data_IF_043394753721
#
_entry.id   IF_043394753721
#
_cell.length_a   1.000
_cell.length_b   1.000
_cell.length_c   1.000
_cell.angle_alpha   90.00
_cell.angle_beta   90.00
_cell.angle_gamma   90.00
#
_symmetry.space_group_name_H-M   'P 1'
#
loop_
_entity.id
_entity.type
_entity.pdbx_description
1 polymer ?
#
# COMPACT_ATOMS: atom_id res chain seq x y z
N UNK A 1 -24.68 19.73 -4.75
CA UNK A 1 -24.40 18.90 -4.06
C UNK A 1 -22.75 17.99 -4.62
N UNK A 2 -21.81 18.38 -4.53
CA UNK A 2 -20.50 17.68 -4.75
C UNK A 2 -20.84 16.42 -3.87
N UNK A 3 -20.78 15.35 -4.64
CA UNK A 3 -20.67 13.98 -4.29
C UNK A 3 -19.26 14.18 -4.21
N UNK A 4 -19.30 13.53 -2.50
CA UNK A 4 -17.66 13.32 -1.82
C UNK A 4 -16.84 12.22 -2.36
N UNK A 5 -17.01 12.12 -3.73
CA UNK A 5 -16.19 10.82 -4.23
C UNK A 5 -15.05 11.45 -5.32
N UNK A 6 -14.00 10.56 -4.65
CA UNK A 6 -12.52 10.58 -5.50
C UNK A 6 -12.89 9.76 -6.70
N UNK A 7 -13.02 10.26 -8.30
CA UNK A 7 -12.78 9.41 -9.63
C UNK A 7 -11.52 8.95 -9.59
N UNK A 8 -11.70 7.57 -10.37
CA UNK A 8 -10.26 7.17 -10.51
C UNK A 8 -9.36 7.72 -11.68
N UNK A 9 -8.00 7.84 -11.19
CA UNK A 9 -7.00 8.62 -11.91
C UNK A 9 -6.32 7.98 -12.61
N UNK A 10 -6.36 6.31 -12.55
CA UNK A 10 -5.29 5.52 -13.34
C UNK A 10 -5.97 4.18 -13.82
N UNK A 11 -7.46 4.07 -13.94
CA UNK A 11 -8.19 3.28 -14.57
C UNK A 11 -7.77 3.17 -16.23
N UNK A 12 -8.13 2.18 -16.73
CA UNK A 12 -7.77 1.76 -18.03
C UNK A 12 -6.07 2.11 -18.19
N UNK A 13 -5.37 2.05 -17.57
CA UNK A 13 -3.52 2.61 -17.84
C UNK A 13 -2.76 1.52 -16.50
N UNK A 14 -3.59 1.65 -15.04
CA UNK A 14 -2.80 0.50 -14.14
C UNK A 14 -3.39 -0.55 -13.83
N UNK A 15 -4.45 -0.70 -14.63
CA UNK A 15 -5.35 -1.29 -13.99
C UNK A 15 -6.88 -1.33 -14.84
N UNK A 16 -7.47 -2.30 -15.20
CA UNK A 16 -8.84 -1.86 -16.41
C UNK A 16 -10.00 -1.19 -16.01
N UNK A 17 -10.61 -0.82 -17.01
CA UNK A 17 -11.44 0.19 -16.61
C UNK A 17 -12.87 -0.36 -16.61
N UNK A 18 -13.14 -1.41 -17.52
CA UNK A 18 -14.45 -2.28 -17.15
C UNK A 18 -13.90 -3.57 -16.20
N UNK A 19 -15.55 -3.10 -15.25
CA UNK A 19 -15.60 -3.87 -14.22
C UNK A 19 -15.45 -5.23 -14.30
N UNK A 20 -15.83 -5.85 -15.07
CA UNK A 20 -15.66 -7.58 -15.06
C UNK A 20 -14.36 -8.00 -15.77
N UNK A 21 -13.66 -7.24 -16.66
CA UNK A 21 -12.00 -7.18 -16.92
C UNK A 21 -11.12 -7.27 -15.77
N UNK A 22 -11.74 -6.01 -14.85
CA UNK A 22 -10.72 -5.67 -13.59
C UNK A 22 -11.16 -6.83 -12.67
N UNK A 23 -12.24 -7.25 -12.26
CA UNK A 23 -12.46 -8.50 -11.25
C UNK A 23 -11.50 -9.69 -12.16
N UNK A 24 -11.52 -9.93 -13.58
CA UNK A 24 -10.73 -11.40 -13.87
C UNK A 24 -8.94 -10.60 -13.79
N UNK A 25 -8.67 -9.36 -13.74
CA UNK A 25 -7.52 -8.92 -14.24
C UNK A 25 -6.94 -9.63 -12.35
N UNK A 26 -7.25 -8.94 -11.22
CA UNK A 26 -7.46 -9.23 -9.90
C UNK A 26 -6.83 -11.09 -9.88
N UNK A 27 -8.29 -11.44 -9.93
CA UNK A 27 -8.23 -12.97 -9.94
C UNK A 27 -6.81 -13.77 -10.53
N UNK A 28 -6.39 -13.36 -12.12
CA UNK A 28 -5.17 -13.54 -12.30
C UNK A 28 -3.86 -13.31 -12.06
N UNK A 29 -4.09 -11.88 -10.97
CA UNK A 29 -2.90 -11.61 -9.88
C UNK A 29 -2.64 -12.80 -8.75
N UNK A 30 -4.16 -13.12 -8.35
CA UNK A 30 -3.57 -14.38 -7.28
C UNK A 30 -3.28 -15.94 -8.12
N UNK A 31 -4.13 -16.04 -8.98
CA UNK A 31 -3.43 -17.22 -10.02
C UNK A 31 -2.38 -17.21 -10.30
N UNK A 32 -1.75 -16.25 -10.69
CA UNK A 32 0.06 -16.46 -11.66
C UNK A 32 0.54 -17.37 -11.02
N UNK A 33 1.51 -17.40 -11.51
CA UNK A 33 2.81 -18.47 -11.61
C UNK A 33 3.93 -17.86 -10.39
N UNK A 34 4.31 -16.46 -9.56
CA UNK A 34 4.27 -15.49 -9.26
C UNK A 34 3.42 -14.86 -7.80
N UNK A 35 2.05 -15.57 -8.20
CA UNK A 35 1.29 -14.98 -6.84
C UNK A 35 0.71 -16.13 -6.27
N UNK A 36 -0.33 -15.83 -5.04
CA UNK A 36 -0.37 -16.71 -3.74
C UNK A 36 -0.60 -18.08 -4.42
N UNK A 37 -1.15 -18.04 -5.42
CA UNK A 37 -2.44 -19.54 -6.24
C UNK A 37 -3.76 -19.19 -6.24
N UNK A 38 -4.55 -18.75 -5.29
CA UNK A 38 -5.75 -18.00 -5.64
C UNK A 38 -6.26 -17.31 -4.25
N UNK A 39 -7.61 -17.12 -4.52
CA UNK A 39 -8.09 -16.05 -3.55
C UNK A 39 -8.34 -16.77 -1.94
N UNK A 40 -7.90 -17.16 -1.03
CA UNK A 40 -8.59 -17.94 -0.01
C UNK A 40 -9.43 -17.60 0.54
N UNK A 41 -10.08 -18.30 1.56
CA UNK A 41 -11.32 -18.55 2.46
C UNK A 41 -11.00 -17.45 3.48
N UNK A 42 -11.86 -16.64 3.83
CA UNK A 42 -12.06 -15.32 5.15
C UNK A 42 -11.73 -16.09 6.32
N UNK A 43 -10.60 -15.62 6.86
CA UNK A 43 -10.38 -15.84 7.87
C UNK A 43 -10.89 -15.63 9.43
N UNK A 44 -10.42 -15.30 10.05
CA UNK A 44 -10.49 -14.71 11.54
C UNK A 44 -9.75 -14.29 12.87
N UNK A 45 -8.83 -14.23 12.50
CA UNK A 45 -7.49 -14.71 13.50
C UNK A 45 -7.07 -13.10 13.96
N UNK A 46 -7.14 -12.41 12.86
CA UNK A 46 -7.00 -10.53 13.12
C UNK A 46 -5.64 -10.23 13.99
N UNK A 47 -4.77 -10.79 13.82
CA UNK A 47 -3.39 -11.08 13.80
C UNK A 47 -2.27 -10.21 12.89
N UNK A 48 -2.45 -9.87 12.09
CA UNK A 48 -1.83 -9.06 10.79
C UNK A 48 -2.37 -7.42 11.53
N UNK A 49 -1.15 -6.92 11.60
CA UNK A 49 -1.62 -5.65 12.05
C UNK A 49 -1.10 -4.45 11.14
N UNK A 50 0.27 -5.19 10.16
CA UNK A 50 0.16 -3.75 9.16
C UNK A 50 0.84 -4.95 7.65
N UNK A 51 0.74 -4.22 6.41
CA UNK A 51 1.37 -4.37 5.19
C UNK A 51 1.88 -3.78 4.83
N UNK A 52 2.63 -4.22 3.46
CA UNK A 52 3.64 -3.64 2.64
C UNK A 52 3.09 -4.45 1.54
N UNK A 53 2.47 -3.01 0.24
CA UNK A 53 1.92 -3.63 -0.93
C UNK A 53 2.73 -2.63 -2.09
N UNK A 54 2.83 -3.28 -3.44
CA UNK A 54 3.68 -2.35 -4.11
C UNK A 54 1.98 -1.81 -4.79
N UNK A 55 2.27 -1.23 -5.89
CA UNK A 55 1.36 0.00 -6.66
C UNK A 55 1.85 -0.08 -8.17
N UNK A 56 2.42 -0.59 -8.75
CA UNK A 56 2.30 -0.20 -9.83
C UNK A 56 1.17 -0.80 -10.97
N UNK A 57 1.59 -0.61 -11.85
CA UNK A 57 0.18 -1.37 -12.91
C UNK A 57 0.17 -2.93 -12.76
N UNK A 58 -1.46 -3.42 -12.43
CA UNK A 58 -1.23 -4.77 -12.36
C UNK A 58 -0.37 -5.96 -13.00
N UNK A 59 -0.21 -5.62 -14.16
CA UNK A 59 0.60 -6.40 -15.14
C UNK A 59 1.91 -6.33 -14.63
N UNK A 60 2.57 -5.59 -14.08
CA UNK A 60 3.58 -5.74 -13.69
C UNK A 60 4.46 -6.40 -12.10
N UNK A 61 3.17 -5.69 -10.87
CA UNK A 61 3.36 -5.37 -9.42
C UNK A 61 2.12 -6.77 -9.31
N UNK A 62 0.94 -6.47 -9.78
CA UNK A 62 -0.35 -7.70 -9.16
C UNK A 62 -0.51 -8.77 -8.67
N UNK A 63 0.64 -9.58 -8.84
CA UNK A 63 0.82 -10.92 -8.62
C UNK A 63 1.62 -11.10 -7.37
N UNK A 64 2.42 -9.45 -7.04
CA UNK A 64 3.38 -9.35 -5.49
C UNK A 64 2.01 -9.00 -4.79
N UNK A 65 1.67 -7.93 -5.09
CA UNK A 65 0.40 -7.47 -4.55
C UNK A 65 -0.67 -8.44 -3.98
N UNK A 66 -1.01 -9.57 -4.99
CA UNK A 66 -1.86 -10.57 -4.41
C UNK A 66 -1.86 -11.25 -3.25
N UNK A 67 -0.12 -11.37 -2.81
CA UNK A 67 0.35 -12.14 -1.84
C UNK A 67 0.05 -11.39 0.03
N UNK A 68 -0.20 -9.76 -0.07
CA UNK A 68 -0.52 -9.13 0.86
C UNK A 68 -2.22 -9.30 0.88
N UNK A 69 -3.11 -8.96 0.11
CA UNK A 69 -4.41 -9.26 0.00
C UNK A 69 -4.85 -10.62 0.57
N UNK A 70 -4.11 -11.40 -0.25
CA UNK A 70 -4.23 -13.32 0.39
C UNK A 70 -3.88 -12.98 1.82
N UNK A 71 -2.94 -13.03 2.34
CA UNK A 71 -2.76 -12.81 3.71
C UNK A 71 -3.61 -12.33 4.68
N UNK A 72 -3.87 -11.04 4.15
CA UNK A 72 -5.15 -10.01 4.69
C UNK A 72 -6.43 -11.01 5.24
N UNK A 73 -6.79 -11.74 3.62
CA UNK A 73 -8.27 -12.57 3.82
C UNK A 73 -8.57 -13.63 4.79
N UNK A 74 -6.88 -14.66 4.75
CA UNK A 74 -6.70 -15.36 5.75
C UNK A 74 -6.38 -14.99 6.95
N UNK A 75 -6.20 -13.93 7.52
CA UNK A 75 -6.41 -13.23 8.93
C UNK A 75 -7.54 -12.80 9.47
N UNK A 76 -8.81 -12.11 8.15
CA UNK A 76 -9.94 -11.94 8.47
C UNK A 76 -10.42 -10.38 7.98
N UNK A 77 -11.13 -9.21 8.75
CA UNK A 77 -11.85 -8.47 7.96
C UNK A 77 -11.68 -7.76 9.53
N UNK A 78 -10.77 -6.33 9.56
CA UNK A 78 -10.92 -5.44 10.39
C UNK A 78 -11.93 -4.26 10.03
N UNK A 79 -12.26 -3.69 10.99
CA UNK A 79 -13.05 -2.17 11.01
C UNK A 79 -12.71 -1.30 10.08
N UNK A 80 -11.46 -1.38 9.88
CA UNK A 80 -10.67 0.05 8.66
C UNK A 80 -9.22 -0.76 8.21
N UNK A 81 -9.39 -0.07 6.92
CA UNK A 81 -7.95 -0.37 6.56
C UNK A 81 -7.33 1.34 5.99
N UNK A 82 -6.03 1.22 7.11
CA UNK A 82 -5.31 2.84 6.83
C UNK A 82 -3.94 2.47 5.20
N UNK A 83 -4.79 3.13 4.51
CA UNK A 83 -3.60 3.22 3.58
C UNK A 83 -2.96 4.39 3.07
N UNK A 84 -1.72 4.15 3.21
CA UNK A 84 -0.20 4.91 3.44
C UNK A 84 0.07 5.10 1.99
N UNK A 85 -0.15 6.25 1.25
CA UNK A 85 0.55 6.10 -0.11
C UNK A 85 1.84 7.20 0.17
N UNK A 86 3.01 7.16 -0.87
CA UNK A 86 3.63 8.05 -1.07
C UNK A 86 2.74 9.48 -2.16
N UNK A 87 3.49 10.53 -2.05
CA UNK A 87 3.21 11.72 -3.22
C UNK A 87 3.88 11.32 -4.20
N UNK A 88 3.02 11.73 -5.19
CA UNK A 88 4.56 11.22 -6.86
C UNK A 88 4.08 13.03 -7.52
N UNK A 89 3.33 14.08 -7.03
CA UNK A 89 2.22 15.11 -7.81
C UNK A 89 3.22 16.16 -7.03
N UNK A 90 3.39 16.43 -5.65
CA UNK A 90 4.10 17.71 -4.81
C UNK A 90 3.26 18.14 -4.91
N UNK A 91 2.28 17.94 -3.31
CA UNK A 91 1.60 18.11 -2.45
C UNK A 91 1.83 19.04 -1.68
N UNK A 92 1.22 20.29 -1.11
CA UNK A 92 1.58 21.27 0.10
C UNK A 92 1.67 21.05 1.08
N UNK A 93 1.49 19.66 1.75
CA UNK A 93 1.74 19.20 3.34
C UNK A 93 2.65 18.37 3.23
N UNK A 94 2.65 17.68 4.61
CA UNK A 94 3.83 16.80 4.72
C UNK A 94 3.20 15.21 4.63
N UNK A 95 2.04 15.47 5.04
CA UNK A 95 0.83 14.16 4.80
C UNK A 95 -0.70 15.12 4.77
N UNK A 96 -1.24 14.02 3.82
CA UNK A 96 -2.43 14.37 4.24
C UNK A 96 -3.73 13.21 3.75
N UNK A 97 -5.07 13.36 4.05
CA UNK A 97 -5.98 12.88 4.56
C UNK A 97 -7.23 12.92 3.22
N UNK A 98 -7.92 12.16 2.75
CA UNK A 98 -8.85 12.56 2.08
C UNK A 98 -10.12 11.57 2.77
N UNK A 99 -11.19 12.49 2.96
CA UNK A 99 -12.33 11.72 3.89
C UNK A 99 -13.45 11.52 2.65
N UNK A 100 -13.25 11.67 1.92
CA UNK A 100 -14.29 11.31 0.07
C UNK A 100 -13.67 9.98 0.30
N UNK A 101 -15.18 9.32 -0.16
CA UNK A 101 -15.08 7.89 -0.62
C UNK A 101 -13.93 7.75 -2.00
N UNK A 102 -13.51 6.84 -2.45
CA UNK A 102 -12.77 6.33 -3.61
C UNK A 102 -13.48 5.48 -4.63
N UNK A 103 -14.03 5.73 -5.76
CA UNK A 103 -14.33 5.11 -6.93
C UNK A 103 -13.60 4.37 -7.84
N UNK A 104 -14.28 3.25 -7.98
CA UNK A 104 -13.76 2.24 -8.72
C UNK A 104 -14.62 1.82 -9.85
N UNK A 105 -14.09 1.08 -10.78
CA UNK A 105 -15.10 0.06 -11.66
C UNK A 105 -15.94 -0.95 -10.90
N UNK A 106 -15.12 -1.73 -9.70
CA UNK A 106 -16.11 -2.15 -8.91
C UNK A 106 -16.89 -1.75 -8.08
N UNK A 107 -17.09 -0.70 -8.06
CA UNK A 107 -18.04 0.25 -7.09
C UNK A 107 -16.99 1.49 -5.93
N UNK A 108 -17.99 1.98 -5.35
CA UNK A 108 -17.38 2.66 -4.44
C UNK A 108 -16.94 2.39 -3.38
N UNK A 109 -16.08 2.43 -2.56
CA UNK A 109 -15.41 2.33 -1.53
C UNK A 109 -15.16 3.70 -0.68
N UNK A 110 -15.78 2.86 0.34
CA UNK A 110 -16.21 4.59 1.56
C UNK A 110 -15.14 4.36 2.67
N UNK A 111 -14.95 5.91 2.79
CA UNK A 111 -14.04 5.77 4.27
C UNK A 111 -14.62 5.46 5.35
N UNK A 112 -13.76 5.05 6.54
CA UNK A 112 -14.33 5.09 7.94
C UNK A 112 -14.69 6.23 8.47
N UNK A 113 -15.67 6.73 8.03
CA UNK A 113 -16.70 8.24 9.28
C UNK A 113 -15.69 8.46 10.30
N UNK A 114 -15.77 8.09 11.37
CA UNK A 114 -15.11 7.73 12.78
C UNK A 114 -14.12 8.46 12.92
N UNK A 115 -13.00 7.61 12.04
CA UNK A 115 -11.41 7.49 12.10
C UNK A 115 -11.33 8.68 11.31
N UNK A 116 -11.91 9.14 9.93
CA UNK A 116 -11.62 9.93 9.57
C UNK A 116 -11.95 11.52 10.36
N UNK A 117 -13.15 11.36 10.77
CA UNK A 117 -13.33 12.66 11.44
C UNK A 117 -12.71 12.99 12.60
N UNK A 118 -12.16 12.16 13.97
CA UNK A 118 -10.54 12.49 14.44
C UNK A 118 -9.58 12.55 14.14
N UNK A 119 -9.21 12.35 12.62
CA UNK A 119 -7.89 12.58 11.56
C UNK A 119 -8.22 13.84 11.50
N UNK A 120 -9.92 14.58 10.92
CA UNK A 120 -9.92 15.86 10.45
C UNK A 120 -9.28 16.99 11.89
N UNK A 121 -9.59 16.82 13.06
CA UNK A 121 -9.18 17.70 13.92
C UNK A 121 -7.09 17.29 14.18
N UNK A 122 -6.88 16.52 13.57
CA UNK A 122 -5.34 16.61 13.94
C UNK A 122 -4.53 16.59 12.65
N UNK A 123 -4.76 16.32 11.05
CA UNK A 123 -4.09 16.81 10.21
C UNK A 123 -4.96 17.23 9.07
N UNK A 124 -3.91 17.39 8.13
CA UNK A 124 -5.13 18.66 6.74
C UNK A 124 -5.88 17.16 6.06
N UNK A 125 -7.13 17.75 5.61
CA UNK A 125 -7.99 17.25 4.58
C UNK A 125 -8.46 17.59 3.28
N UNK A 126 -7.80 17.37 2.39
CA UNK A 126 -8.04 17.90 1.11
C UNK A 126 -7.82 16.92 0.10
N UNK A 127 -9.45 16.57 -0.47
CA UNK A 127 -9.70 15.42 -1.50
C UNK A 127 -8.67 15.83 -2.81
N UNK A 128 -8.80 17.36 -2.74
CA UNK A 128 -7.99 17.49 -4.09
C UNK A 128 -6.29 17.01 -4.48
N UNK A 129 -5.70 16.83 -2.87
CA UNK A 129 -4.14 16.51 -3.30
C UNK A 129 -4.52 15.12 -3.58
N UNK A 130 -5.63 14.15 -4.06
CA UNK A 130 -6.20 12.74 -3.72
C UNK A 130 -6.10 12.61 -5.64
N UNK A 131 -6.46 13.78 -5.83
CA UNK A 131 -7.25 13.41 -7.23
C UNK A 131 -6.23 12.63 -8.30
N UNK A 132 -4.67 12.96 -8.49
CA UNK A 132 -3.62 12.32 -9.37
C UNK A 132 -2.87 11.33 -8.60
N UNK A 133 -3.18 11.16 -7.30
CA UNK A 133 -1.86 10.56 -7.05
C UNK A 133 -2.58 8.44 -6.87
N UNK A 134 -1.86 7.70 -7.55
CA UNK A 134 -2.02 6.63 -7.78
C UNK A 134 -1.57 5.54 -6.95
N UNK A 135 -1.10 5.69 -5.91
CA UNK A 135 -0.01 4.41 -4.96
C UNK A 135 -1.61 4.04 -4.07
N UNK A 136 -2.53 5.26 -3.57
CA UNK A 136 -3.48 4.68 -2.96
C UNK A 136 -4.77 4.00 -3.63
N UNK A 137 -4.96 4.43 -5.12
CA UNK A 137 -6.10 3.75 -5.98
C UNK A 137 -6.09 2.22 -6.31
N UNK A 138 -4.87 2.29 -6.47
CA UNK A 138 -4.26 0.28 -7.27
C UNK A 138 -4.62 -0.30 -6.11
N UNK A 139 -4.45 -0.24 -5.07
CA UNK A 139 -4.76 -1.60 -3.55
C UNK A 139 -6.47 -1.38 -3.34
N UNK A 140 -7.19 -0.71 -3.87
CA UNK A 140 -8.58 -0.73 -3.63
C UNK A 140 -8.72 -1.76 -4.09
N UNK A 141 -9.11 -2.18 -5.70
CA UNK A 141 -9.04 -2.75 -6.65
C UNK A 141 -9.34 -4.69 -5.46
N UNK A 142 -7.99 -4.82 -5.23
CA UNK A 142 -7.75 -6.00 -3.98
C UNK A 142 -8.56 -5.89 -2.62
N UNK A 143 -8.66 -4.79 -2.25
CA UNK A 143 -9.57 -4.67 -1.12
C UNK A 143 -10.93 -5.04 -1.26
N UNK A 144 -11.62 -4.14 -2.33
CA UNK A 144 -12.73 -4.96 -2.48
C UNK A 144 -13.29 -5.88 -3.38
N UNK A 145 -12.18 -7.25 -3.55
CA UNK A 145 -12.33 -8.28 -4.05
C UNK A 145 -11.91 -9.06 -2.90
N UNK A 146 -11.10 -9.00 -1.53
CA UNK A 146 -10.79 -9.40 -0.73
C UNK A 146 -12.19 -9.18 0.52
N UNK A 147 -12.56 -8.11 0.50
CA UNK A 147 -13.44 -7.75 1.23
C UNK A 147 -14.01 -6.66 1.01
N UNK A 148 -15.86 -6.64 0.13
CA UNK A 148 -16.38 -5.75 -0.67
C UNK A 148 -17.33 -4.75 0.53
N UNK A 149 -16.82 -4.74 1.71
CA UNK A 149 -17.65 -3.85 2.64
C UNK A 149 -16.33 -3.01 3.28
N UNK A 150 -15.03 -3.70 2.67
CA UNK A 150 -14.21 -2.52 3.25
C UNK A 150 -14.59 -0.92 3.43
N UNK A 151 -13.89 -0.57 4.57
CA UNK A 151 -13.77 0.73 4.66
C UNK A 151 -12.58 1.54 4.82
N UNK A 152 -11.93 2.40 4.00
CA UNK A 152 -10.41 2.85 4.16
C UNK A 152 -10.54 4.35 5.00
N UNK A 153 -9.10 4.45 4.83
CA UNK A 153 -8.79 5.60 5.41
C UNK A 153 -7.30 6.17 4.70
N UNK A 154 -7.87 6.75 3.59
CA UNK A 154 -6.40 7.26 3.01
C UNK A 154 -5.88 8.04 3.33
N UNK A 155 -4.41 8.17 2.94
CA UNK A 155 -3.70 8.86 3.30
C UNK A 155 -2.37 8.96 2.23
N UNK A 156 -2.02 10.19 1.92
CA UNK A 156 -0.97 10.88 0.93
C UNK A 156 0.11 11.49 2.38
N UNK A 157 1.49 10.79 1.97
CA UNK A 157 2.89 11.33 2.40
C UNK A 157 3.99 11.96 1.38
N UNK A 158 3.97 13.17 1.49
CA UNK A 158 4.78 13.82 0.90
C UNK A 158 6.22 13.65 1.41
N UNK A 159 6.34 14.26 2.40
CA UNK A 159 7.58 14.61 3.50
C UNK A 159 8.12 13.08 4.42
N UNK A 160 9.16 12.32 3.54
CA UNK A 160 9.37 10.72 4.42
C UNK A 160 10.75 10.84 5.12
N UNK A 161 10.71 12.28 5.90
CA UNK A 161 11.45 11.76 6.99
C UNK A 161 11.32 10.73 8.18
N UNK A 162 11.98 10.35 9.16
CA UNK A 162 11.84 9.51 10.31
C UNK A 162 10.96 10.10 11.26
N UNK A 163 11.26 11.79 11.23
CA UNK A 163 10.80 12.41 12.12
C UNK A 163 9.13 12.85 11.63
N UNK A 164 8.94 12.80 10.92
CA UNK A 164 7.56 13.12 9.77
C UNK A 164 6.76 11.82 9.83
N UNK A 165 7.30 10.64 9.77
CA UNK A 165 7.04 9.27 9.80
C UNK A 165 6.63 9.38 11.12
N UNK A 166 7.26 9.07 12.67
CA UNK A 166 7.01 9.27 13.76
C UNK A 166 5.92 9.89 14.17
N UNK A 167 5.47 11.24 13.77
CA UNK A 167 4.21 12.45 13.85
C UNK A 167 3.29 11.60 13.12
N UNK A 168 3.57 11.08 12.07
CA UNK A 168 1.92 10.64 11.42
C UNK A 168 1.67 9.04 12.42
N UNK A 169 2.46 8.63 12.23
CA UNK A 169 2.29 7.25 13.23
C UNK A 169 1.72 7.61 15.02
N UNK A 170 1.85 8.81 15.59
CA UNK A 170 1.32 8.98 16.58
C UNK A 170 -0.14 9.46 16.46
N UNK A 171 -0.40 10.11 15.56
CA UNK A 171 -1.78 10.78 15.21
C UNK A 171 -2.54 9.69 14.73
N UNK A 172 -2.30 8.51 14.14
CA UNK A 172 -2.57 7.08 13.48
C UNK A 172 -3.05 6.63 14.41
N UNK A 173 -2.21 6.17 15.73
CA UNK A 173 -2.61 5.38 17.15
C UNK A 173 -3.29 6.29 17.83
N UNK A 174 -3.57 7.55 17.52
CA UNK A 174 -4.84 8.33 18.27
C UNK A 174 -5.99 8.26 17.99
N UNK A 175 -5.71 8.81 16.88
CA UNK A 175 -7.40 8.83 15.72
C UNK A 175 -7.96 7.20 15.43
N UNK A 176 -6.95 6.19 15.53
CA UNK A 176 -7.44 4.70 15.45
C UNK A 176 -7.85 3.92 17.13
N UNK A 177 -7.37 4.44 18.07
CA UNK A 177 -8.20 3.84 19.27
C UNK A 177 -9.31 3.39 19.42
N UNK A 178 -9.27 2.28 19.67
CA UNK A 178 -10.54 1.77 19.86
C UNK A 178 -11.06 0.91 18.24
N UNK A 179 -10.43 0.97 17.63
CA UNK A 179 -11.23 -0.01 16.59
C UNK A 179 -9.58 -0.72 16.02
N UNK A 180 -10.23 -2.22 15.45
CA UNK A 180 -9.29 -3.11 14.47
C UNK A 180 -8.88 -2.21 13.50
N UNK A 181 -8.05 -1.94 13.02
CA UNK A 181 -7.37 -1.61 12.11
C UNK A 181 -5.70 -2.51 11.67
N UNK A 182 -6.22 -1.95 10.24
CA UNK A 182 -4.67 -2.89 9.53
C UNK A 182 -4.37 -1.70 8.89
N UNK A 183 -2.96 -1.49 8.70
CA UNK A 183 -1.81 -0.18 8.17
C UNK A 183 -1.49 -1.26 7.13
N UNK A 184 -1.89 -0.05 5.79
CA UNK A 184 -1.00 -0.94 4.44
C UNK A 184 -0.20 0.03 3.62
N UNK A 185 1.14 -0.28 3.89
CA UNK A 185 2.33 0.88 2.77
C UNK A 185 1.98 0.42 1.95
N UNK A 186 2.05 1.31 0.80
CA UNK A 186 1.76 1.16 -0.39
C UNK A 186 3.09 1.91 -0.88
N UNK A 187 3.73 0.79 -1.82
CA UNK A 187 5.42 1.37 -2.27
C UNK A 187 5.88 0.07 -3.33
N UNK A 188 6.54 0.78 -4.07
CA UNK A 188 7.44 0.12 -4.85
C UNK A 188 8.80 0.57 -4.66
N UNK A 189 10.02 -0.92 -4.75
CA UNK A 189 11.22 -0.41 -4.47
C UNK A 189 12.19 0.00 -5.21
N UNK A 190 13.54 -0.63 -5.78
CA UNK A 190 14.18 -0.10 -6.30
C UNK A 190 13.58 0.30 -7.85
N UNK A 191 14.28 1.48 -8.33
CA UNK A 191 13.72 1.87 -9.77
C UNK A 191 14.70 1.63 -10.68
N UNK A 192 14.71 1.29 -11.83
CA UNK A 192 15.44 2.00 -13.28
C UNK A 192 16.82 1.13 -13.00
N UNK A 193 16.98 0.49 -12.19
CA UNK A 193 18.27 -0.70 -11.96
C UNK A 193 18.71 -1.98 -13.15
N UNK A 194 19.85 -2.61 -13.05
CA UNK A 194 19.83 -3.96 -13.19
C UNK A 194 19.49 -5.15 -12.65
N UNK A 195 18.18 -5.90 -12.87
CA UNK A 195 17.68 -6.67 -12.03
C UNK A 195 18.12 -7.32 -10.93
N UNK A 196 19.96 -7.31 -11.38
CA UNK A 196 21.02 -7.88 -10.60
C UNK A 196 21.19 -7.67 -8.98
N UNK A 197 21.30 -5.94 -9.63
CA UNK A 197 21.47 -4.88 -8.82
C UNK A 197 20.08 -4.71 -7.44
N UNK A 198 19.02 -4.53 -8.54
CA UNK A 198 17.72 -4.28 -7.48
C UNK A 198 17.51 -5.58 -6.82
N UNK A 199 17.91 -7.00 -6.92
CA UNK A 199 17.82 -7.64 -5.93
C UNK A 199 18.45 -8.01 -4.90
N UNK A 200 19.82 -7.42 -5.19
CA UNK A 200 20.90 -7.42 -3.90
C UNK A 200 20.50 -6.57 -3.30
N UNK A 201 20.02 -4.99 -3.74
CA UNK A 201 20.10 -3.94 -2.86
C UNK A 201 18.62 -4.49 -2.18
N UNK A 202 17.48 -4.41 -2.97
CA UNK A 202 15.93 -4.53 -2.15
C UNK A 202 16.00 -5.94 -1.29
N UNK A 203 16.72 -6.90 -1.54
CA UNK A 203 16.99 -8.28 -0.33
C UNK A 203 17.72 -7.43 0.73
N UNK A 204 18.57 -6.44 0.92
CA UNK A 204 19.06 -6.18 2.02
C UNK A 204 18.04 -5.37 2.97
N UNK A 205 17.47 -4.60 2.14
CA UNK A 205 16.58 -3.09 2.17
C UNK A 205 15.28 -4.41 3.36
N UNK A 206 14.73 -5.23 2.70
CA UNK A 206 13.64 -5.96 3.00
C UNK A 206 14.25 -6.44 4.41
N UNK A 207 15.46 -7.46 4.78
CA UNK A 207 15.45 -7.54 5.85
C UNK A 207 15.43 -6.33 6.58
N UNK A 208 16.07 -5.39 6.99
CA UNK A 208 15.42 -4.21 7.95
C UNK A 208 13.88 -3.56 8.02
N UNK A 209 13.19 -4.16 6.67
CA UNK A 209 12.00 -3.79 7.05
C UNK A 209 11.05 -5.30 7.78
N UNK A 210 11.69 -6.01 7.37
CA UNK A 210 10.98 -7.28 8.03
C UNK A 210 11.60 -7.58 9.60
N UNK A 211 12.91 -6.72 10.15
CA UNK A 211 13.43 -6.58 11.20
C UNK A 211 12.73 -5.57 12.36
N UNK A 212 11.77 -4.69 11.66
CA UNK A 212 11.20 -3.45 11.94
C UNK A 212 12.37 -2.33 12.20
N UNK A 213 13.55 -2.52 11.44
CA UNK A 213 14.67 -1.55 11.93
C UNK A 213 14.84 -0.32 10.90
N UNK A 214 13.77 0.75 11.78
CA UNK A 214 13.23 2.56 10.92
C UNK A 214 14.65 2.68 11.05
N UNK A 215 15.66 2.93 11.41
CA UNK A 215 17.04 3.94 10.88
C UNK A 215 17.50 2.77 10.51
N UNK A 216 17.47 1.25 10.25
CA UNK A 216 18.56 0.61 8.86
C UNK A 216 17.88 0.93 7.71
N UNK A 217 16.44 0.91 7.81
CA UNK A 217 15.81 1.37 6.67
C UNK A 217 16.02 2.66 5.80
N UNK A 218 16.17 3.54 6.76
CA UNK A 218 16.27 5.13 6.38
C UNK A 218 18.15 4.94 5.73
N UNK A 219 18.82 4.17 6.66
CA UNK A 219 20.43 4.41 6.55
C UNK A 219 20.59 3.38 5.39
N UNK A 220 19.47 2.84 4.77
CA UNK A 220 19.66 2.17 3.23
C UNK A 220 19.44 3.04 2.37
N UNK A 221 18.30 3.81 2.56
CA UNK A 221 17.82 4.65 1.35
C UNK A 221 18.98 5.43 0.93
N UNK A 222 19.66 5.87 2.17
CA UNK A 222 20.81 7.17 1.81
C UNK A 222 21.84 6.63 1.45
N UNK A 223 22.40 5.29 1.93
CA UNK A 223 23.67 4.72 1.83
C UNK A 223 24.30 4.40 0.54
N UNK A 224 22.78 3.90 -0.11
CA UNK A 224 22.53 3.27 -1.44
C UNK A 224 21.93 3.90 -2.77
N UNK A 225 21.28 5.41 -1.85
CA UNK A 225 20.70 6.45 -2.66
C UNK A 225 19.50 5.26 -3.71
N UNK A 226 18.76 4.67 -2.69
CA UNK A 226 17.86 4.01 -3.14
C UNK A 226 16.48 4.97 -3.51
N UNK A 227 15.88 4.10 -4.81
CA UNK A 227 14.75 5.07 -4.90
C UNK A 227 12.92 4.51 -4.58
N UNK A 228 13.04 3.97 -3.39
CA UNK A 228 12.14 3.25 -2.90
C UNK A 228 11.17 4.74 -2.52
N UNK A 229 10.04 4.36 -3.09
CA UNK A 229 8.88 5.26 -3.73
C UNK A 229 7.94 5.52 -2.09
N UNK A 230 8.04 4.42 -1.16
CA UNK A 230 6.93 4.55 -0.23
C UNK A 230 7.93 4.44 1.15
N UNK A 231 9.38 4.44 1.14
CA UNK A 231 10.13 3.96 2.45
C UNK A 231 9.31 5.04 3.56
N UNK A 232 8.81 6.15 4.03
CA UNK A 232 8.27 6.76 4.94
C UNK A 232 6.97 6.23 5.31
N UNK A 233 5.91 5.26 4.32
CA UNK A 233 4.50 5.39 4.48
C UNK A 233 5.17 3.60 4.95
N UNK A 234 5.65 3.14 4.39
CA UNK A 234 6.53 1.57 5.53
C UNK A 234 6.47 1.79 7.03
N UNK A 235 7.78 2.71 7.32
CA UNK A 235 7.91 3.44 8.40
C UNK A 235 6.57 3.75 9.28
N UNK A 236 5.79 4.56 8.56
CA UNK A 236 4.39 4.95 9.34
C UNK A 236 3.96 3.88 9.65
N UNK A 237 3.63 2.77 9.50
CA UNK A 237 2.76 1.30 9.55
C UNK A 237 3.42 0.76 10.12
N UNK A 238 4.85 0.26 10.09
CA UNK A 238 5.35 -0.14 11.09
C UNK A 238 5.37 0.57 12.89
N UNK A 239 5.58 1.54 12.85
CA UNK A 239 5.17 2.63 13.71
C UNK A 239 3.89 2.36 14.65
N UNK A 240 3.08 2.85 13.24
CA UNK A 240 1.70 2.66 13.82
C UNK A 240 0.90 1.56 14.21
N UNK A 241 1.34 0.59 13.98
CA UNK A 241 1.15 -1.19 14.42
C UNK A 241 1.61 -1.46 15.70
N UNK A 242 3.17 -0.69 15.91
CA UNK A 242 3.67 -1.39 16.86
C UNK A 242 4.22 -2.79 17.06
N UNK A 243 4.40 -3.17 15.67
CA UNK A 243 4.33 -4.26 15.19
C UNK A 243 6.92 -4.20 15.17
N UNK A 244 6.92 -5.41 15.71
CA UNK A 244 8.33 -5.62 16.04
C UNK A 244 9.39 -6.61 15.26
N UNK A 245 8.37 -7.12 14.63
CA UNK A 245 8.53 -8.78 13.54
C UNK A 245 7.99 -8.46 12.23
N UNK A 246 8.60 -8.33 10.63
CA UNK A 246 7.86 -8.76 9.65
C UNK A 246 8.05 -9.84 9.18
N UNK A 247 7.23 -10.05 8.31
CA UNK A 247 7.32 -11.64 7.41
C UNK A 247 7.45 -11.10 6.26
N UNK A 248 8.38 -11.65 4.80
CA UNK A 248 8.37 -11.76 3.88
C UNK A 248 7.45 -12.35 3.09
N UNK A 249 6.67 -11.96 2.28
CA UNK A 249 5.81 -12.89 1.73
C UNK A 249 6.06 -13.46 0.03
N UNK A 250 6.83 -12.14 -0.54
CA UNK A 250 6.63 -12.63 -1.64
C UNK A 250 7.82 -11.25 -1.94
N UNK A 251 8.81 -11.43 -2.95
CA UNK A 251 9.61 -10.44 -3.33
C UNK A 251 10.40 -10.84 -5.44
N UNK A 252 10.34 -9.77 -6.11
CA UNK A 252 9.95 -9.87 -7.32
C UNK A 252 10.33 -8.50 -8.50
N UNK A 253 10.78 -8.18 -9.34
CA UNK A 253 10.44 -7.03 -9.89
C UNK A 253 9.66 -7.38 -11.10
N UNK A 254 9.90 -6.52 -12.13
CA UNK A 254 9.20 -6.12 -13.54
C UNK A 254 10.18 -7.03 -14.39
N UNK A 255 10.77 -7.50 -14.54
CA UNK A 255 11.50 -8.00 -15.53
C UNK A 255 10.97 -9.88 -14.71
N UNK A 256 10.75 -10.15 -13.70
CA UNK A 256 10.35 -11.48 -13.76
C UNK A 256 8.66 -11.52 -13.80
N UNK A 257 8.12 -10.42 -13.74
CA UNK A 257 6.76 -10.32 -14.12
C UNK A 257 6.31 -10.29 -15.88
N UNK A 258 7.46 -9.35 -16.44
CA UNK A 258 6.65 -8.85 -17.99
C UNK A 258 7.86 -9.44 -18.70
N UNK A 259 9.25 -10.27 -18.09
CA UNK A 259 9.71 -10.42 -19.14
C UNK A 259 10.66 -9.42 -20.46
N UNK A 260 10.79 -8.16 -19.96
CA UNK A 260 11.46 -7.11 -20.72
C UNK A 260 12.68 -6.16 -19.78
N UNK A 261 13.34 -5.78 -20.61
CA UNK A 261 14.19 -4.84 -20.25
C UNK A 261 14.74 -5.01 -18.45
N UNK A 262 15.62 -5.96 -18.57
CA UNK A 262 16.46 -6.54 -17.24
C UNK A 262 17.27 -5.78 -16.74
N UNK A 263 17.40 -4.91 -17.44
CA UNK A 263 18.56 -3.37 -17.47
C UNK A 263 18.21 -2.53 -17.16
N UNK A 264 16.52 -2.07 -16.43
CA UNK A 264 16.12 -1.17 -16.00
C UNK A 264 14.69 -1.43 -15.28
N UNK A 265 14.82 -2.00 -14.08
CA UNK A 265 13.69 -3.13 -13.43
C UNK A 265 12.94 -2.14 -12.43
N UNK A 266 11.87 -2.19 -11.98
CA UNK A 266 11.44 -1.87 -10.46
C UNK A 266 10.79 -3.28 -10.20
N UNK A 267 11.73 -2.80 -8.25
CA UNK A 267 11.63 -3.80 -7.57
C UNK A 267 10.06 -4.16 -6.62
N UNK A 268 9.52 -5.00 -6.83
CA UNK A 268 8.04 -5.39 -5.84
C UNK A 268 8.13 -6.06 -4.46
N UNK A 269 7.73 -5.84 -3.55
CA UNK A 269 7.26 -7.01 -2.80
C UNK A 269 6.22 -6.62 -1.94
N UNK A 270 6.17 -8.14 -1.04
CA UNK A 270 4.80 -7.60 -0.15
C UNK A 270 5.45 -8.57 1.05
N UNK A 271 5.27 -7.84 2.29
CA UNK A 271 5.71 -8.11 3.24
C UNK A 271 4.10 -7.86 4.38
N UNK A 272 4.23 -8.72 6.05
CA UNK A 272 2.75 -8.58 6.51
C UNK A 272 3.71 -8.67 8.10
N UNK A 273 3.19 -7.52 8.74
CA UNK A 273 3.82 -7.50 9.82
C UNK A 273 2.46 -7.40 10.97
N UNK A 274 3.15 -8.89 12.49
CA UNK A 274 2.07 -8.65 13.63
C UNK A 274 2.63 -8.36 14.97
#
# INVERSE_FOLDING_TARGET
MHDNVRYPAVAGRFYPIEKDILKNTVKKCFEHGLGPGAIPETGCARSIKAVMSPHAGYMASGMFAAHTYSALKEDGRPDAYVIIGPDHYGIPYDFVLCSDAYLTPLGECRTHQEICARLRELMPDDPRAHMREQSIEVQIPFLQTIDPDAKIVPIIMSRQDVRTAERLSQILKEACEGFDVVFIASTDLMHYVPARVEKNIDTKYLEKVCECDIDGMYRMTQDFEMTVCGNGPTAVAILASGSRKGKLLAHGNSWDSLGFDEDAVVGYAATMFE
#
